data_IF_595677002307
#
_entry.id   IF_595677002307
#
_cell.length_a   1.000
_cell.length_b   1.000
_cell.length_c   1.000
_cell.angle_alpha   90.00
_cell.angle_beta   90.00
_cell.angle_gamma   90.00
#
_symmetry.space_group_name_H-M   'P 1'
#
loop_
_entity.id
_entity.type
_entity.pdbx_description
1 polymer ?
#
# COMPACT_ATOMS: atom_id res chain seq x y z
N UNK A 1 -9.73 37.13 -25.40
CA UNK A 1 -10.08 36.02 -24.32
C UNK A 1 -11.54 36.56 -23.90
N UNK A 2 -12.80 36.17 -23.99
CA UNK A 2 -13.89 36.72 -23.61
C UNK A 2 -14.28 35.97 -22.04
N UNK A 3 -14.61 37.33 -21.46
CA UNK A 3 -14.65 37.39 -20.28
C UNK A 3 -15.35 36.16 -19.14
N UNK A 4 -15.84 35.25 -19.80
CA UNK A 4 -15.89 33.73 -19.45
C UNK A 4 -15.17 32.74 -19.27
N UNK A 5 -13.88 32.65 -20.15
CA UNK A 5 -12.62 32.00 -19.87
C UNK A 5 -12.09 32.24 -18.68
N UNK A 6 -11.80 33.51 -17.93
CA UNK A 6 -11.42 33.57 -17.06
C UNK A 6 -12.15 33.40 -15.69
N UNK A 7 -13.45 33.40 -15.39
CA UNK A 7 -14.18 32.63 -14.77
C UNK A 7 -14.05 31.12 -14.61
N UNK A 8 -13.89 30.38 -15.65
CA UNK A 8 -13.74 28.89 -15.33
C UNK A 8 -12.74 28.23 -15.30
N UNK A 9 -11.52 29.15 -15.66
CA UNK A 9 -9.93 28.93 -15.23
C UNK A 9 -9.61 29.05 -13.58
N UNK A 10 -10.82 30.47 -12.96
CA UNK A 10 -10.44 30.48 -11.63
C UNK A 10 -11.75 29.54 -10.72
N UNK A 11 -12.32 29.29 -11.33
CA UNK A 11 -13.38 28.09 -10.87
C UNK A 11 -12.55 26.56 -10.83
N UNK A 12 -11.98 26.16 -12.01
CA UNK A 12 -11.02 24.89 -11.90
C UNK A 12 -10.21 25.04 -11.40
N UNK A 13 -9.62 26.15 -10.82
CA UNK A 13 -7.95 26.19 -9.94
C UNK A 13 -8.76 26.01 -8.42
N UNK A 14 -9.78 26.45 -8.48
CA UNK A 14 -10.41 26.77 -6.63
C UNK A 14 -10.90 25.49 -6.35
N UNK A 15 -11.86 24.78 -7.80
CA UNK A 15 -11.54 23.14 -7.29
C UNK A 15 -10.46 22.07 -7.18
N UNK A 16 -9.38 22.40 -8.03
CA UNK A 16 -8.48 21.88 -7.80
C UNK A 16 -7.23 22.26 -6.16
N UNK A 17 -7.34 23.51 -5.98
CA UNK A 17 -7.15 23.97 -4.88
C UNK A 17 -8.08 22.99 -3.66
N UNK A 18 -8.86 23.28 -3.64
CA UNK A 18 -10.04 22.69 -2.60
C UNK A 18 -9.46 21.06 -2.41
N UNK A 19 -9.50 20.05 -3.79
CA UNK A 19 -9.34 19.36 -4.19
C UNK A 19 -7.56 18.48 -3.12
N UNK A 20 -7.15 19.57 -3.40
CA UNK A 20 -5.87 19.35 -3.16
C UNK A 20 -5.44 19.71 -1.89
N UNK A 21 -6.32 20.77 -0.78
CA UNK A 21 -6.25 20.68 0.44
C UNK A 21 -6.51 19.77 1.31
N UNK A 22 -7.47 19.49 0.52
CA UNK A 22 -8.43 18.13 1.60
C UNK A 22 -7.33 16.54 1.44
N UNK A 23 -6.96 16.55 0.06
CA UNK A 23 -5.87 15.23 0.13
C UNK A 23 -4.60 15.40 0.97
N UNK A 24 -4.31 17.00 0.88
CA UNK A 24 -2.65 16.74 1.55
C UNK A 24 -3.56 16.63 3.59
N UNK A 25 -4.26 17.61 3.72
CA UNK A 25 -5.20 17.46 4.97
C UNK A 25 -5.17 15.75 5.27
N UNK A 26 -5.99 14.94 4.60
CA UNK A 26 -6.25 13.52 5.00
C UNK A 26 -4.64 13.07 5.18
N UNK A 27 -3.79 13.07 4.17
CA UNK A 27 -2.28 12.73 4.28
C UNK A 27 -1.70 13.20 5.94
N UNK A 28 -1.57 14.49 6.08
CA UNK A 28 -1.32 15.28 7.71
C UNK A 28 -2.00 14.30 8.47
N UNK A 29 -3.06 13.97 8.48
CA UNK A 29 -3.98 13.08 9.57
C UNK A 29 -3.40 11.99 9.53
N UNK A 30 -3.19 11.11 8.43
CA UNK A 30 -2.57 10.16 8.46
C UNK A 30 -1.60 9.71 8.97
N UNK A 31 -0.75 10.82 8.79
CA UNK A 31 0.92 10.72 9.51
C UNK A 31 1.02 11.09 10.78
N UNK A 32 -0.02 11.66 11.12
CA UNK A 32 -0.38 12.28 12.62
C UNK A 32 -1.00 10.88 13.63
N UNK A 33 -1.89 10.18 12.48
CA UNK A 33 -2.38 8.75 13.28
C UNK A 33 -1.10 7.50 13.17
N UNK A 34 -0.10 7.61 12.07
CA UNK A 34 1.20 7.02 12.08
C UNK A 34 1.70 7.00 13.48
N UNK A 35 2.57 8.69 13.43
CA UNK A 35 3.06 8.81 14.30
C UNK A 35 2.83 9.03 16.01
N UNK A 36 1.37 8.82 16.43
CA UNK A 36 0.78 8.53 17.70
C UNK A 36 0.58 6.83 17.69
N UNK A 37 0.67 6.37 16.60
CA UNK A 37 0.26 4.02 16.91
C UNK A 37 1.32 3.91 16.53
N UNK A 38 2.22 4.28 16.04
CA UNK A 38 3.76 3.74 16.06
C UNK A 38 4.47 3.20 16.72
N UNK A 39 4.33 3.66 18.10
CA UNK A 39 5.70 3.04 19.35
C UNK A 39 4.30 2.23 20.04
N UNK A 40 3.14 2.28 20.00
CA UNK A 40 2.16 0.87 20.49
C UNK A 40 2.21 -0.23 19.27
N UNK A 41 2.02 0.41 18.24
CA UNK A 41 2.69 -0.91 17.34
C UNK A 41 4.30 -1.34 17.54
N UNK A 42 5.19 -0.60 17.60
CA UNK A 42 6.55 -1.25 17.80
C UNK A 42 6.37 -2.20 18.82
N UNK A 43 6.05 -1.47 20.12
CA UNK A 43 6.34 -2.75 21.61
C UNK A 43 5.60 -3.99 20.98
N UNK A 44 4.45 -4.07 20.39
CA UNK A 44 3.44 -4.86 20.50
C UNK A 44 4.27 -6.28 19.51
N UNK A 45 4.66 -5.48 18.38
CA UNK A 45 5.73 -6.54 17.22
C UNK A 45 7.14 -6.47 18.07
N UNK A 46 7.47 -5.81 18.69
CA UNK A 46 8.84 -6.30 19.51
C UNK A 46 8.24 -7.17 20.63
N UNK A 47 7.61 -7.68 21.67
CA UNK A 47 6.80 -8.71 22.50
C UNK A 47 6.56 -9.71 21.50
N UNK A 48 5.74 -9.42 20.98
CA UNK A 48 5.12 -10.88 19.92
C UNK A 48 6.25 -11.36 18.53
N UNK A 49 7.05 -10.61 18.64
CA UNK A 49 8.31 -10.88 17.62
C UNK A 49 10.00 -11.28 18.25
N UNK A 50 9.78 -10.89 19.46
CA UNK A 50 11.28 -11.53 20.12
C UNK A 50 12.32 -12.29 19.46
N UNK A 51 11.27 -13.87 19.26
CA UNK A 51 11.33 -14.88 19.40
C UNK A 51 11.61 -15.17 17.66
N UNK A 52 11.24 -14.42 16.89
CA UNK A 52 10.96 -14.82 15.66
C UNK A 52 9.84 -15.26 15.36
N UNK A 53 8.90 -15.16 14.25
CA UNK A 53 8.13 -15.50 14.10
C UNK A 53 7.66 -16.78 13.75
N UNK A 54 8.84 -17.66 13.70
CA UNK A 54 9.40 -19.11 12.95
C UNK A 54 8.58 -19.42 11.36
N UNK A 55 9.36 -20.20 10.90
CA UNK A 55 9.58 -20.27 9.25
C UNK A 55 8.19 -20.86 9.12
N UNK A 56 7.49 -21.37 9.93
CA UNK A 56 6.01 -21.63 9.53
C UNK A 56 5.11 -20.18 9.58
N UNK A 57 4.92 -19.80 10.38
CA UNK A 57 4.05 -18.52 10.75
C UNK A 57 4.57 -17.59 9.53
N UNK A 58 5.52 -17.35 9.16
CA UNK A 58 6.32 -16.32 8.10
C UNK A 58 5.81 -16.75 6.78
N UNK A 59 5.50 -18.38 6.74
CA UNK A 59 5.51 -18.43 5.25
C UNK A 59 4.01 -18.56 5.26
N UNK A 60 3.46 -18.41 5.99
CA UNK A 60 0.99 -17.87 6.29
C UNK A 60 1.06 -16.95 5.73
N UNK A 61 1.89 -15.57 6.42
CA UNK A 61 2.10 -14.26 6.48
C UNK A 61 2.10 -13.74 5.00
N UNK A 62 3.81 -14.77 4.72
CA UNK A 62 4.24 -14.18 3.05
C UNK A 62 3.00 -14.38 2.33
N UNK A 63 2.41 -15.36 2.35
CA UNK A 63 1.71 -15.85 1.50
C UNK A 63 0.46 -15.16 1.31
N UNK A 64 -0.46 -14.63 2.21
CA UNK A 64 -1.31 -13.60 2.13
C UNK A 64 -0.83 -12.00 1.74
N UNK A 65 0.01 -11.68 2.08
CA UNK A 65 0.54 -10.43 1.81
C UNK A 65 0.86 -10.85 0.10
N UNK A 66 1.58 -11.78 -0.45
CA UNK A 66 1.92 -11.98 -2.05
C UNK A 66 0.49 -12.04 -2.69
N UNK A 67 -0.41 -12.86 -1.75
CA UNK A 67 -1.96 -13.17 -2.34
C UNK A 67 -2.35 -11.19 -2.99
N UNK A 68 -2.23 -10.49 -1.60
CA UNK A 68 -2.99 -9.21 -1.59
C UNK A 68 -2.28 -8.28 -3.19
N UNK A 69 -0.95 -8.39 -3.11
CA UNK A 69 -0.28 -7.94 -3.88
C UNK A 69 -0.48 -7.91 -4.98
N UNK A 70 -0.61 -9.37 -5.35
CA UNK A 70 -1.13 -9.96 -6.80
C UNK A 70 -2.52 -8.98 -6.81
N UNK A 71 -3.28 -9.38 -5.90
CA UNK A 71 -4.55 -8.76 -6.02
C UNK A 71 -4.81 -6.88 -6.44
N UNK A 72 -4.02 -6.66 -5.79
CA UNK A 72 -3.62 -5.05 -6.34
C UNK A 72 -3.06 -4.87 -7.96
N UNK A 73 -2.43 -5.85 -8.65
CA UNK A 73 -1.37 -5.65 -9.53
C UNK A 73 -2.98 -6.08 -10.60
N UNK A 74 -3.33 -6.91 -9.95
CA UNK A 74 -4.58 -7.69 -10.84
C UNK A 74 -5.56 -6.72 -11.13
N UNK A 75 -6.54 -5.71 -10.39
CA UNK A 75 -6.82 -4.50 -10.66
C UNK A 75 -6.12 -3.36 -10.72
N UNK A 76 -4.85 -2.75 -11.52
CA UNK A 76 -4.26 -2.33 -12.06
C UNK A 76 -3.99 -2.54 -13.72
N UNK A 77 -4.32 -4.10 -13.57
CA UNK A 77 -3.84 -4.68 -14.74
C UNK A 77 -5.12 -4.35 -16.16
N UNK A 78 -4.87 -3.72 -17.12
CA UNK A 78 -5.93 -3.50 -17.70
C UNK A 78 -6.55 -4.29 -18.75
N UNK A 79 -5.70 -5.27 -18.83
CA UNK A 79 -6.43 -6.42 -19.81
C UNK A 79 -7.03 -8.02 -19.10
N UNK A 80 -6.81 -7.65 -17.40
CA UNK A 80 -7.43 -8.12 -16.74
C UNK A 80 -6.37 -9.98 -16.19
N UNK A 81 -6.68 -10.31 -15.07
CA UNK A 81 -5.71 -11.64 -14.04
C UNK A 81 -5.48 -12.97 -15.11
N UNK A 82 -6.88 -12.66 -16.21
CA UNK A 82 -6.45 -14.23 -17.34
C UNK A 82 -5.34 -13.73 -18.62
N UNK A 83 -5.36 -12.76 -18.69
CA UNK A 83 -4.28 -12.01 -19.85
C UNK A 83 -2.80 -12.29 -19.17
N UNK A 84 -2.70 -12.21 -18.20
CA UNK A 84 -1.17 -11.85 -17.45
C UNK A 84 -0.98 -13.23 -16.48
N UNK A 85 -1.93 -14.26 -16.63
CA UNK A 85 -1.73 -15.27 -15.19
C UNK A 85 -0.26 -15.57 -15.38
N UNK A 86 0.51 -15.71 -16.66
CA UNK A 86 1.89 -16.11 -16.88
C UNK A 86 2.86 -15.45 -15.71
N UNK A 87 2.74 -14.30 -15.68
CA UNK A 87 3.16 -13.21 -15.20
C UNK A 87 3.15 -13.31 -13.43
N UNK A 88 1.68 -13.75 -13.30
CA UNK A 88 1.32 -13.90 -12.11
C UNK A 88 1.63 -14.57 -11.08
N UNK A 89 1.41 -16.02 -12.00
CA UNK A 89 2.23 -17.01 -11.34
C UNK A 89 3.68 -16.99 -10.45
N UNK A 90 4.60 -16.56 -11.60
CA UNK A 90 6.50 -16.35 -10.82
C UNK A 90 6.01 -15.01 -10.35
N UNK A 91 5.01 -14.11 -10.66
CA UNK A 91 5.50 -12.69 -9.55
C UNK A 91 5.20 -13.59 -8.23
N UNK A 92 3.47 -14.19 -8.10
CA UNK A 92 3.40 -14.99 -6.68
C UNK A 92 4.62 -15.45 -5.85
N UNK A 93 5.08 -16.42 -6.36
CA UNK A 93 6.23 -17.25 -6.21
C UNK A 93 7.37 -16.25 -5.70
N UNK A 94 7.92 -15.19 -6.59
CA UNK A 94 8.83 -14.08 -5.89
C UNK A 94 9.06 -13.25 -5.07
N UNK A 95 7.61 -12.59 -4.65
CA UNK A 95 7.26 -11.94 -3.62
C UNK A 95 6.69 -12.93 -2.95
N UNK A 96 6.72 -14.13 -2.46
CA UNK A 96 6.66 -14.81 -1.23
C UNK A 96 7.54 -14.88 -0.89
N UNK A 97 8.96 -15.93 -1.63
CA UNK A 97 10.01 -15.83 -1.46
C UNK A 97 11.12 -14.81 -0.70
N UNK A 98 10.55 -13.74 -0.89
CA UNK A 98 11.07 -12.18 -0.65
C UNK A 98 10.75 -11.97 0.50
N UNK A 99 9.07 -11.73 0.53
CA UNK A 99 8.59 -11.26 2.03
C UNK A 99 8.66 -12.68 2.79
N UNK A 100 9.13 -13.75 2.31
CA UNK A 100 9.42 -15.38 3.78
C UNK A 100 10.09 -14.95 3.98
N UNK A 101 11.33 -14.84 3.50
CA UNK A 101 12.42 -14.69 3.48
C UNK A 101 13.04 -13.58 4.53
N UNK A 102 12.36 -12.52 4.51
CA UNK A 102 12.49 -11.18 5.14
C UNK A 102 11.94 -11.17 6.41
N UNK A 103 10.44 -11.75 6.51
CA UNK A 103 9.89 -12.02 7.55
C UNK A 103 10.50 -13.30 8.87
N UNK A 104 11.22 -14.20 8.27
CA UNK A 104 11.42 -15.19 8.99
C UNK A 104 13.26 -14.73 9.53
N UNK A 105 13.55 -14.04 8.53
CA UNK A 105 15.15 -13.52 9.04
C UNK A 105 15.80 -12.23 9.46
N UNK A 106 14.72 -10.96 9.28
CA UNK A 106 14.72 -9.98 9.85
C UNK A 106 14.84 -10.06 11.70
N UNK A 107 14.43 -11.13 12.13
CA UNK A 107 14.65 -11.46 13.81
C UNK A 107 15.72 -12.57 13.80
#
# INVERSE_FOLDING_TARGET
>A
MSDTGLRDSRFALRILLGFSAIVAFLVALLVLAAATTLPAISEWVAVTFDDGIGLQTAAIVSAVISVIVLVVFALAAGEGVIGEIQFMIPGFFLFFVFFWLMIAWVF
#
